data_IF_837615807360
#
_entry.id   IF_837615807360
#
_cell.length_a   1.000
_cell.length_b   1.000
_cell.length_c   1.000
_cell.angle_alpha   90.00
_cell.angle_beta   90.00
_cell.angle_gamma   90.00
#
_symmetry.space_group_name_H-M   'P 1'
#
loop_
_entity.id
_entity.type
_entity.pdbx_description
1 polymer ?
#
# COMPACT_ATOMS: atom_id res chain seq x y z
N UNK A 1 1.81 9.11 10.24
CA UNK A 1 1.71 8.17 9.72
C UNK A 1 1.72 8.07 8.17
N UNK A 2 2.60 7.65 7.10
CA UNK A 2 2.39 7.51 5.70
C UNK A 2 2.13 6.33 5.20
N UNK A 3 1.24 6.52 4.33
CA UNK A 3 1.11 4.86 3.21
C UNK A 3 1.09 5.25 1.85
N UNK A 4 2.26 4.61 1.21
CA UNK A 4 2.95 4.62 -0.21
C UNK A 4 2.01 3.35 -0.62
N UNK A 5 1.47 3.69 -1.67
CA UNK A 5 1.28 2.15 -2.83
C UNK A 5 1.59 2.24 -3.72
N UNK A 6 2.08 1.21 -4.42
CA UNK A 6 2.37 1.38 -5.82
C UNK A 6 2.32 0.24 -6.40
N UNK A 7 1.94 -0.03 -7.53
CA UNK A 7 1.16 -0.83 -8.84
C UNK A 7 2.24 -1.19 -9.54
N UNK A 8 2.74 -1.88 -9.51
CA UNK A 8 3.87 -2.23 -10.63
C UNK A 8 3.44 -3.86 -11.59
N UNK A 9 3.85 -3.47 -12.73
CA UNK A 9 3.17 -4.19 -13.56
C UNK A 9 3.19 -4.34 -15.14
N UNK A 10 3.18 -5.13 -16.06
CA UNK A 10 2.28 -5.22 -17.20
C UNK A 10 3.07 -4.82 -18.15
N UNK A 11 3.71 -5.69 -19.60
CA UNK A 11 4.58 -5.34 -20.28
C UNK A 11 4.70 -4.77 -20.61
N UNK A 12 4.60 -2.77 -20.26
CA UNK A 12 5.12 -1.52 -20.92
C UNK A 12 6.10 -0.46 -19.76
N UNK A 13 6.68 -1.90 -17.86
CA UNK A 13 7.00 -0.89 -17.42
C UNK A 13 6.21 0.35 -16.48
N UNK A 14 4.98 0.28 -16.76
CA UNK A 14 4.46 1.74 -16.46
C UNK A 14 4.01 1.57 -14.72
N UNK A 15 4.25 1.81 -13.97
CA UNK A 15 4.04 1.73 -12.22
C UNK A 15 3.51 2.76 -12.42
N UNK A 16 2.33 2.90 -11.40
CA UNK A 16 1.88 3.74 -10.73
C UNK A 16 1.60 3.83 -9.26
N UNK A 17 2.20 4.90 -8.40
CA UNK A 17 1.89 5.26 -7.26
C UNK A 17 1.00 5.94 -6.35
N UNK A 18 0.72 5.88 -5.21
CA UNK A 18 -0.18 6.69 -4.95
C UNK A 18 0.34 6.83 -2.84
N UNK A 19 0.45 8.25 -2.23
CA UNK A 19 0.95 8.37 -1.12
C UNK A 19 -0.65 9.04 -0.56
N UNK A 20 -0.98 8.46 0.94
CA UNK A 20 -1.84 9.01 1.72
C UNK A 20 -0.82 10.06 2.86
N UNK A 21 -1.16 10.58 3.24
CA UNK A 21 -0.71 11.00 4.73
C UNK A 21 -1.61 10.73 5.48
N UNK A 22 -1.83 9.94 6.59
CA UNK A 22 -2.76 9.22 7.31
C UNK A 22 -2.74 10.28 8.39
N UNK A 23 -1.76 11.35 9.32
CA UNK A 23 -2.44 11.85 10.35
C UNK A 23 -2.86 13.25 9.55
N UNK A 24 -2.91 13.59 8.33
CA UNK A 24 -4.14 15.19 8.15
C UNK A 24 -5.35 14.37 7.22
N UNK A 25 -5.66 13.13 7.82
CA UNK A 25 -6.75 12.57 7.41
C UNK A 25 -7.38 12.36 8.74
N UNK A 26 -8.93 12.98 8.84
CA UNK A 26 -9.75 12.84 9.76
C UNK A 26 -10.36 11.90 10.36
N UNK A 27 -10.66 10.68 9.52
CA UNK A 27 -10.49 9.29 10.11
C UNK A 27 -9.29 8.38 10.51
N UNK A 28 -8.30 9.21 11.02
CA UNK A 28 -6.98 8.41 11.17
C UNK A 28 -6.88 7.78 12.13
N UNK A 29 -8.35 6.92 13.24
CA UNK A 29 -7.98 5.66 13.65
C UNK A 29 -8.62 4.80 13.44
N UNK A 30 -10.20 4.76 12.47
CA UNK A 30 -9.87 3.98 11.14
C UNK A 30 -8.42 3.13 10.46
N UNK A 31 -7.84 4.03 9.95
CA UNK A 31 -6.88 4.07 9.57
C UNK A 31 -5.99 3.12 10.21
N UNK A 32 -5.80 3.57 11.54
CA UNK A 32 -4.82 2.63 12.38
C UNK A 32 -5.89 1.12 12.59
N UNK A 33 -6.77 1.41 13.05
CA UNK A 33 -7.17 -0.27 12.88
C UNK A 33 -7.41 -0.64 11.96
N UNK A 34 -7.40 -0.70 10.44
CA UNK A 34 -7.65 -1.48 9.52
C UNK A 34 -5.96 -1.59 9.33
N UNK A 35 -4.90 -1.15 8.87
CA UNK A 35 -3.86 -1.35 9.43
C UNK A 35 -3.46 -2.53 10.20
N UNK A 36 -3.61 -2.49 11.63
CA UNK A 36 -3.48 -3.25 12.55
C UNK A 36 -3.94 -4.82 12.05
N UNK A 37 -5.11 -4.75 11.60
CA UNK A 37 -6.13 -5.63 11.24
C UNK A 37 -5.31 -6.75 9.80
N UNK A 38 -4.68 -5.94 9.03
CA UNK A 38 -3.81 -6.28 7.55
C UNK A 38 -3.19 -7.58 8.46
N UNK A 39 -2.96 -8.99 8.18
CA UNK A 39 -1.74 -9.49 8.18
C UNK A 39 -1.28 -9.79 7.33
N UNK A 40 -0.10 -8.54 8.01
CA UNK A 40 0.95 -8.24 7.19
C UNK A 40 2.07 -9.43 7.64
N UNK A 41 2.35 -10.49 8.36
CA UNK A 41 2.97 -11.40 7.83
C UNK A 41 2.58 -12.53 7.59
N UNK A 42 1.19 -12.48 7.19
CA UNK A 42 0.36 -13.89 6.52
C UNK A 42 0.71 -13.25 4.85
N UNK A 43 1.37 -12.58 4.57
CA UNK A 43 1.28 -12.19 3.20
C UNK A 43 1.77 -13.17 2.45
N UNK A 44 0.48 -13.73 1.22
CA UNK A 44 1.48 -14.52 0.18
C UNK A 44 2.23 -14.18 -0.95
N UNK A 45 2.93 -14.75 -0.16
CA UNK A 45 5.01 -14.35 -1.44
C UNK A 45 4.64 -15.12 -2.89
N UNK A 46 3.97 -15.06 -3.91
CA UNK A 46 3.57 -15.70 -4.52
C UNK A 46 4.84 -14.71 -6.15
N UNK A 47 5.52 -15.58 -6.53
CA UNK A 47 6.54 -14.62 -7.89
C UNK A 47 5.22 -14.20 -8.39
N UNK A 48 6.10 -12.65 -8.78
CA UNK A 48 5.09 -11.79 -9.33
C UNK A 48 5.55 -12.28 -10.90
N UNK A 49 4.95 -13.21 -11.53
CA UNK A 49 4.89 -13.78 -13.12
C UNK A 49 4.70 -12.06 -13.96
N UNK A 50 5.49 -12.22 -14.71
CA UNK A 50 5.47 -11.11 -16.04
C UNK A 50 4.39 -10.60 -16.87
N UNK A 51 3.54 -11.32 -16.53
CA UNK A 51 1.96 -10.73 -17.18
C UNK A 51 1.44 -10.43 -16.03
N UNK A 52 1.24 -10.25 -14.58
CA UNK A 52 0.76 -9.65 -13.86
C UNK A 52 1.16 -8.31 -13.04
N UNK A 53 0.03 -7.64 -12.80
CA UNK A 53 0.33 -6.40 -11.79
C UNK A 53 0.72 -7.02 -10.46
N UNK A 54 1.86 -6.39 -10.04
CA UNK A 54 1.81 -6.40 -8.07
C UNK A 54 1.75 -5.20 -7.72
N UNK A 55 1.10 -5.20 -6.19
CA UNK A 55 0.92 -4.21 -5.40
C UNK A 55 1.92 -4.24 -4.51
N UNK A 56 2.71 -3.22 -4.09
CA UNK A 56 3.79 -3.00 -2.89
C UNK A 56 3.07 -2.20 -2.17
N UNK A 57 2.58 -1.97 -0.98
CA UNK A 57 2.07 -1.36 0.13
C UNK A 57 3.58 -0.91 1.18
N UNK A 58 3.50 0.26 1.68
CA UNK A 58 4.23 0.55 2.39
C UNK A 58 4.05 1.51 3.55
N UNK A 59 3.85 1.20 4.82
CA UNK A 59 3.35 2.68 6.11
C UNK A 59 5.07 2.48 6.75
N UNK A 60 5.11 3.84 6.53
CA UNK A 60 6.19 4.29 7.43
C UNK A 60 5.70 5.27 8.06
N UNK A 61 5.35 5.15 9.49
CA UNK A 61 5.42 6.17 11.03
C UNK A 61 6.48 7.39 10.47
N UNK A 62 5.71 8.46 10.93
CA UNK A 62 6.44 10.07 10.52
C UNK A 62 7.56 10.09 11.33
N UNK A 63 8.01 9.00 12.63
CA UNK A 63 9.03 8.72 13.21
C UNK A 63 9.28 7.10 13.58
N UNK A 64 10.48 6.71 13.76
CA UNK A 64 10.91 5.19 14.35
C UNK A 64 10.34 5.13 15.40
N UNK A 65 10.54 5.78 16.27
CA UNK A 65 9.76 5.80 17.68
C UNK A 65 8.50 5.72 17.61
N UNK A 66 7.93 6.41 17.04
CA UNK A 66 5.98 6.72 16.85
C UNK A 66 5.02 5.18 16.32
N UNK A 67 6.05 4.30 15.86
CA UNK A 67 5.38 3.32 15.65
C UNK A 67 6.20 2.21 14.58
N UNK A 68 5.87 0.53 14.19
CA UNK A 68 6.24 0.02 13.40
C UNK A 68 6.10 0.15 11.58
N UNK A 69 7.06 0.12 11.25
CA UNK A 69 6.76 0.01 9.60
C UNK A 69 6.74 -1.23 9.25
N UNK A 70 5.39 -1.06 8.00
CA UNK A 70 5.31 -2.16 7.84
C UNK A 70 5.50 -2.07 5.62
N UNK A 71 5.85 -3.42 5.53
CA UNK A 71 5.94 -3.17 4.00
C UNK A 71 5.57 -4.75 3.41
N UNK A 72 4.54 -4.95 2.46
CA UNK A 72 3.70 -6.01 2.04
C UNK A 72 3.41 -5.88 0.64
N UNK A 73 4.34 -6.83 0.03
CA UNK A 73 4.45 -7.05 -1.43
C UNK A 73 3.31 -7.83 -1.86
N UNK A 74 2.06 -7.86 -2.56
CA UNK A 74 1.07 -8.84 -2.90
C UNK A 74 1.13 -8.56 -4.06
N UNK A 75 0.38 -9.70 -4.97
CA UNK A 75 -0.15 -9.80 -6.10
C UNK A 75 -1.50 -9.38 -6.60
N UNK A 76 -1.81 -8.73 -7.40
CA UNK A 76 -3.65 -8.42 -7.60
C UNK A 76 -4.78 -9.33 -7.15
N UNK A 77 -4.12 -10.40 -7.75
CA UNK A 77 -5.11 -11.48 -7.23
C UNK A 77 -5.44 -11.77 -5.51
N UNK A 78 -4.19 -11.35 -4.52
CA UNK A 78 -4.07 -11.19 -3.11
C UNK A 78 -4.71 -10.06 -2.69
N UNK A 79 -5.04 -8.48 -3.35
CA UNK A 79 -5.35 -7.84 -3.01
C UNK A 79 -7.02 -7.67 -2.76
N UNK A 80 -7.08 -8.18 -1.85
CA UNK A 80 -8.38 -9.15 -1.12
C UNK A 80 -9.11 -8.35 0.07
N UNK A 81 -10.45 -8.48 0.61
CA UNK A 81 -10.51 -8.03 1.92
C UNK A 81 -9.82 -6.13 2.31
N UNK A 82 -9.44 -6.60 3.00
CA UNK A 82 -8.89 -5.32 3.97
C UNK A 82 -7.87 -4.78 3.33
N UNK A 83 -7.08 -5.47 2.47
CA UNK A 83 -5.96 -5.03 1.34
C UNK A 83 -6.40 -3.94 0.10
N UNK A 84 -7.29 -4.31 -0.12
CA UNK A 84 -8.43 -3.65 -1.04
C UNK A 84 -8.74 -2.26 -0.70
N UNK A 85 -9.06 -2.38 0.10
CA UNK A 85 -10.11 -1.29 1.06
C UNK A 85 -9.09 -0.73 1.71
N UNK A 86 -7.91 -0.91 1.84
CA UNK A 86 -6.67 0.21 2.27
C UNK A 86 -6.16 0.52 0.97
N UNK A 87 -5.65 -0.06 -0.39
CA UNK A 87 -5.65 0.50 -1.46
C UNK A 87 -6.21 1.63 -2.25
N UNK A 88 -7.91 1.37 -1.81
CA UNK A 88 -9.20 1.99 -2.67
C UNK A 88 -8.58 3.41 -1.75
N UNK A 89 -8.95 3.08 -0.52
CA UNK A 89 -8.61 4.19 0.17
C UNK A 89 -7.32 5.27 -0.17
N UNK A 90 -6.46 4.99 -0.24
CA UNK A 90 -5.53 5.55 -0.80
C UNK A 90 -5.07 6.04 -1.95
N UNK A 91 -5.57 5.10 -2.81
CA UNK A 91 -5.85 6.11 -4.07
C UNK A 91 -6.87 6.79 -4.36
N UNK A 92 -8.07 7.20 -3.53
CA UNK A 92 -9.15 8.17 -3.17
C UNK A 92 -8.97 9.15 -2.73
N UNK A 93 -8.03 9.22 -1.60
CA UNK A 93 -7.50 10.46 -1.04
C UNK A 93 -6.19 11.06 -1.08
N UNK A 94 -5.41 10.13 -1.68
CA UNK A 94 -3.83 9.86 -1.83
C UNK A 94 -3.74 10.61 -2.87
N UNK A 95 -2.47 11.19 -2.73
CA UNK A 95 -1.84 11.95 -4.31
C UNK A 95 -1.37 11.28 -5.42
N UNK A 96 -1.31 11.09 -6.49
CA UNK A 96 -0.73 9.96 -7.14
C UNK A 96 0.36 11.11 -7.55
N UNK A 97 1.65 9.65 -6.81
CA UNK A 97 3.04 10.10 -7.25
C UNK A 97 3.36 9.62 -7.98
N UNK A 98 3.99 9.88 -9.13
CA UNK A 98 5.08 9.61 -10.00
C UNK A 98 6.47 9.62 -9.62
N UNK A 99 6.56 8.13 -9.97
CA UNK A 99 8.33 7.80 -9.78
C UNK A 99 9.03 7.85 -11.04
N UNK A 100 8.90 9.15 -11.54
CA UNK A 100 9.69 9.98 -12.08
C UNK A 100 11.49 9.32 -12.09
N UNK A 101 11.45 8.41 -13.05
CA UNK A 101 13.02 7.91 -13.39
C UNK A 101 14.30 9.04 -13.15
#
# INVERSE_FOLDING_TARGET
MRVEVTRSGGFAGISRGWQADVDEQPDKDDWLILIDDLPWDDVPAQPSEPDRYTWIIRIAPQSPEAGTQHEAELPERALTGGWRELVDRVQECGTPVHRGR
#
